data_IF_638033159369
#
_entry.id   IF_638033159369
#
_cell.length_a   1.000
_cell.length_b   1.000
_cell.length_c   1.000
_cell.angle_alpha   90.00
_cell.angle_beta   90.00
_cell.angle_gamma   90.00
#
_symmetry.space_group_name_H-M   'P 1'
#
loop_
_entity.id
_entity.type
_entity.pdbx_description
1 polymer ?
#
# COMPACT_ATOMS: atom_id res chain seq x y z
N UNK A 1 -8.06 -21.02 38.86
CA UNK A 1 -7.11 -20.33 39.10
C UNK A 1 -6.56 -19.87 37.72
N UNK A 2 -6.60 -19.15 36.97
CA UNK A 2 -6.41 -18.93 35.23
C UNK A 2 -6.07 -17.56 35.28
N UNK A 3 -4.33 -17.24 35.32
CA UNK A 3 -3.83 -16.14 35.09
C UNK A 3 -2.25 -15.97 34.42
N UNK A 4 -1.90 -17.06 32.98
CA UNK A 4 -1.18 -17.00 32.61
C UNK A 4 -1.01 -16.81 31.15
N UNK A 5 -1.98 -17.15 30.65
CA UNK A 5 -2.65 -16.87 29.21
C UNK A 5 -2.54 -15.03 28.89
N UNK A 6 -2.73 -13.81 29.52
CA UNK A 6 -2.42 -12.64 29.05
C UNK A 6 -1.23 -12.20 28.86
N UNK A 7 -0.24 -12.84 29.55
CA UNK A 7 1.21 -11.57 28.99
C UNK A 7 1.99 -12.13 27.67
N UNK A 8 1.41 -13.45 27.14
CA UNK A 8 2.04 -13.91 25.87
C UNK A 8 1.21 -13.51 24.60
N UNK A 9 -0.52 -13.08 25.02
CA UNK A 9 -0.93 -12.75 23.96
C UNK A 9 -0.81 -11.03 23.64
N UNK A 10 -0.42 -10.43 25.31
CA UNK A 10 0.18 -8.62 24.97
C UNK A 10 1.20 -8.56 23.82
N UNK A 11 2.13 -9.63 23.75
CA UNK A 11 3.28 -9.51 23.44
C UNK A 11 2.91 -9.74 21.93
N UNK A 12 2.24 -10.57 21.52
CA UNK A 12 2.00 -10.96 20.34
C UNK A 12 1.61 -10.11 18.82
N UNK A 13 0.45 -9.14 20.22
CA UNK A 13 -0.34 -7.87 19.40
C UNK A 13 1.19 -6.85 19.34
N UNK A 14 1.57 -6.79 20.21
CA UNK A 14 2.67 -5.03 20.09
C UNK A 14 3.31 -5.92 18.95
N UNK A 15 4.16 -6.86 18.65
CA UNK A 15 5.04 -7.14 17.80
C UNK A 15 4.18 -7.07 16.22
N UNK A 16 2.59 -7.38 16.12
CA UNK A 16 2.13 -7.20 15.19
C UNK A 16 1.32 -5.65 14.56
N UNK A 17 1.47 -5.05 16.40
CA UNK A 17 1.30 -3.69 15.44
C UNK A 17 2.56 -3.29 15.05
N UNK A 18 3.78 -3.17 15.61
CA UNK A 18 5.29 -2.91 14.97
C UNK A 18 5.28 -3.62 13.46
N UNK A 19 4.74 -4.61 12.90
CA UNK A 19 4.37 -5.31 11.77
C UNK A 19 3.61 -4.45 11.35
N UNK A 20 2.71 -3.88 11.11
CA UNK A 20 1.36 -3.25 10.51
C UNK A 20 2.00 -1.83 10.31
N UNK A 21 2.51 -0.83 11.20
CA UNK A 21 3.42 -0.25 11.48
C UNK A 21 4.52 -0.09 10.23
N UNK A 22 5.23 -1.04 10.35
CA UNK A 22 6.33 -1.22 9.23
C UNK A 22 5.96 -1.08 7.92
N UNK A 23 4.82 -2.02 7.79
CA UNK A 23 4.60 -2.31 6.67
C UNK A 23 4.28 -1.05 6.08
N UNK A 24 3.21 -0.25 6.33
CA UNK A 24 2.62 0.63 6.03
C UNK A 24 3.62 1.94 5.66
N UNK A 25 4.76 2.27 6.64
CA UNK A 25 5.57 2.86 5.97
C UNK A 25 6.55 2.40 4.92
N UNK A 26 6.74 1.31 4.66
CA UNK A 26 7.47 0.78 3.54
C UNK A 26 6.49 0.48 2.36
N UNK A 27 5.45 0.22 2.41
CA UNK A 27 4.34 0.36 1.56
C UNK A 27 4.43 1.95 1.07
N UNK A 28 3.84 2.80 1.43
CA UNK A 28 3.91 4.34 1.44
C UNK A 28 5.14 5.00 0.95
N UNK A 29 6.45 4.25 0.93
CA UNK A 29 7.53 4.61 0.40
C UNK A 29 7.54 3.79 -0.88
N UNK A 30 7.34 3.03 -1.50
CA UNK A 30 7.17 2.42 -2.32
C UNK A 30 6.79 2.75 -3.78
N UNK A 31 4.60 3.54 -2.68
CA UNK A 31 3.82 3.98 -3.20
C UNK A 31 4.05 5.31 -3.71
N UNK A 32 4.71 6.18 -3.16
CA UNK A 32 5.47 7.48 -3.37
C UNK A 32 6.60 7.33 -4.63
N UNK A 33 7.20 6.15 -4.91
CA UNK A 33 8.19 6.13 -5.51
C UNK A 33 7.76 5.68 -6.75
N UNK A 34 6.71 4.92 -7.12
CA UNK A 34 5.96 3.81 -7.94
C UNK A 34 4.84 4.74 -8.73
N UNK A 35 4.22 5.59 -7.91
CA UNK A 35 3.68 6.80 -8.77
C UNK A 35 4.17 8.16 -9.79
N UNK A 36 5.27 8.05 -9.53
CA UNK A 36 6.07 9.21 -10.65
C UNK A 36 6.72 8.41 -12.24
N UNK A 37 6.37 6.38 -12.05
CA UNK A 37 6.77 5.56 -13.10
C UNK A 37 5.51 5.85 -13.85
N UNK A 38 5.82 5.70 -15.26
CA UNK A 38 5.11 5.22 -16.41
C UNK A 38 5.62 4.05 -16.99
N UNK A 39 4.21 3.24 -16.90
CA UNK A 39 4.11 2.18 -17.83
C UNK A 39 2.97 2.56 -19.14
N UNK A 40 3.64 2.56 -20.45
CA UNK A 40 3.03 3.13 -21.30
C UNK A 40 2.01 1.96 -22.06
N UNK A 41 2.03 1.12 -21.60
CA UNK A 41 1.44 -0.08 -22.47
C UNK A 41 0.69 -0.22 -21.58
N UNK A 42 -0.24 -0.04 -21.71
CA UNK A 42 -1.98 -0.30 -20.78
C UNK A 42 -1.97 -1.94 -20.28
N UNK A 43 -1.87 -2.47 -21.08
CA UNK A 43 -2.29 -4.15 -21.01
C UNK A 43 -0.99 -4.92 -19.92
N UNK A 44 0.18 -4.50 -20.14
CA UNK A 44 1.37 -4.61 -19.52
C UNK A 44 1.12 -4.05 -17.61
N UNK A 45 0.58 -2.35 -17.77
CA UNK A 45 0.60 -1.70 -16.89
C UNK A 45 -0.57 -2.64 -15.82
N UNK A 46 -1.76 -3.28 -16.61
CA UNK A 46 -2.83 -3.56 -15.61
C UNK A 46 -2.71 -5.02 -14.95
N UNK A 47 -2.14 -5.85 -16.14
CA UNK A 47 -1.24 -7.03 -15.33
C UNK A 47 -0.20 -6.99 -14.08
N UNK A 48 0.53 -5.95 -14.01
CA UNK A 48 1.32 -5.37 -12.99
C UNK A 48 0.81 -5.33 -11.66
N UNK A 49 -1.00 -4.39 -12.08
CA UNK A 49 -1.36 -3.80 -11.23
C UNK A 49 -2.26 -5.12 -10.19
N UNK A 50 -2.90 -5.88 -11.13
CA UNK A 50 -3.09 -7.47 -10.98
C UNK A 50 -2.26 -8.44 -9.97
N UNK A 51 -1.49 -8.25 -11.00
CA UNK A 51 -0.71 -9.37 -9.98
C UNK A 51 0.18 -8.73 -8.45
N UNK A 52 0.36 -7.27 -8.28
CA UNK A 52 0.68 -6.97 -7.32
C UNK A 52 -0.78 -6.91 -6.69
N UNK A 53 -2.29 -6.70 -6.66
CA UNK A 53 -2.99 -6.74 -5.86
C UNK A 53 -3.40 -8.41 -5.29
N UNK A 54 -3.49 -8.76 -6.57
CA UNK A 54 -3.26 -10.60 -6.09
C UNK A 54 -2.23 -10.76 -5.04
N UNK A 55 -0.75 -10.91 -4.86
CA UNK A 55 -0.14 -11.07 -3.88
C UNK A 55 -0.77 -9.93 -2.74
N UNK A 56 -0.40 -8.76 -2.66
CA UNK A 56 -0.58 -8.11 -1.27
C UNK A 56 -1.88 -7.78 -0.80
N UNK A 57 -3.07 -8.17 -1.31
CA UNK A 57 -4.16 -7.74 -0.80
C UNK A 57 -4.60 -9.12 0.03
N UNK A 58 -4.38 -10.38 -0.18
CA UNK A 58 -4.64 -11.01 0.56
C UNK A 58 -3.77 -11.40 1.54
N UNK A 59 -2.46 -11.35 1.20
CA UNK A 59 -1.57 -12.16 2.35
C UNK A 59 -1.58 -10.44 3.38
N UNK A 60 -1.95 -9.23 2.93
CA UNK A 60 -2.08 -8.49 4.05
C UNK A 60 -3.13 -8.00 4.92
N UNK A 61 -4.46 -8.97 4.38
CA UNK A 61 -5.72 -9.01 4.93
C UNK A 61 -5.77 -9.84 5.69
N UNK A 62 -5.08 -11.38 5.74
CA UNK A 62 -5.32 -12.46 6.58
C UNK A 62 -4.37 -11.45 7.78
N UNK A 63 -3.45 -11.20 7.27
CA UNK A 63 -2.94 -10.78 8.69
C UNK A 63 -3.10 -9.45 9.64
N UNK A 64 -4.10 -8.84 9.35
CA UNK A 64 -4.56 -7.87 9.57
C UNK A 64 -6.10 -8.22 10.59
N UNK A 65 -6.60 -9.00 9.55
CA UNK A 65 -7.67 -9.79 10.46
C UNK A 65 -7.31 -10.46 11.52
N UNK A 66 -6.56 -11.13 11.25
CA UNK A 66 -5.91 -11.81 12.66
C UNK A 66 -5.43 -11.06 14.02
N UNK A 67 -5.06 -10.07 13.50
CA UNK A 67 -4.95 -8.61 15.08
C UNK A 67 -5.57 -7.65 14.78
N UNK A 68 -6.73 -7.87 14.21
CA UNK A 68 -7.76 -6.35 14.38
C UNK A 68 -8.38 -6.41 15.51
N UNK A 69 -8.42 -7.11 16.47
CA UNK A 69 -9.19 -7.59 17.67
C UNK A 69 -7.75 -6.61 18.96
N UNK A 70 -7.03 -6.80 18.42
CA UNK A 70 -6.40 -5.89 19.16
C UNK A 70 -5.58 -5.16 18.46
N UNK A 71 -5.14 -4.65 17.52
CA UNK A 71 -4.95 -3.56 16.81
C UNK A 71 -5.69 -1.86 17.05
N UNK A 72 -4.56 -1.32 18.12
CA UNK A 72 -5.14 -0.08 18.28
C UNK A 72 -5.89 0.71 16.89
N UNK A 73 -7.10 1.23 17.07
CA UNK A 73 -8.20 1.74 15.88
C UNK A 73 -6.90 3.17 15.39
N UNK A 74 -6.86 3.06 14.01
CA UNK A 74 -5.99 4.02 13.53
C UNK A 74 -4.13 3.25 12.97
N UNK A 75 -4.04 2.34 13.59
CA UNK A 75 -2.62 1.61 12.75
C UNK A 75 -2.85 1.01 11.37
N UNK A 76 -2.46 1.80 10.42
CA UNK A 76 -1.85 1.84 8.95
C UNK A 76 -2.74 1.89 8.34
N UNK A 77 -2.34 1.23 7.27
CA UNK A 77 -3.30 1.00 5.92
C UNK A 77 -4.17 -0.17 6.00
N UNK A 78 -5.60 0.72 5.66
CA UNK A 78 -6.31 -0.48 5.86
C UNK A 78 -6.26 -1.47 4.76
N UNK A 79 -6.73 -2.94 4.61
CA UNK A 79 -6.40 -3.57 3.58
C UNK A 79 -7.33 -3.28 2.33
N UNK A 80 -8.26 -2.58 2.28
CA UNK A 80 -9.68 -2.25 1.40
C UNK A 80 -8.90 -1.16 0.66
N UNK A 81 -7.82 -0.41 1.10
CA UNK A 81 -7.40 1.10 0.83
C UNK A 81 -6.36 0.35 -0.23
N UNK A 82 -5.53 -0.22 0.13
CA UNK A 82 -3.99 -0.98 -0.35
C UNK A 82 -4.61 -0.80 -2.20
N UNK A 83 -5.98 -1.94 -2.84
CA UNK A 83 -6.80 -1.47 -3.88
C UNK A 83 -6.73 -0.28 -4.70
N UNK A 84 -7.11 0.65 -3.81
CA UNK A 84 -7.01 2.33 -4.21
C UNK A 84 -5.51 2.94 -4.57
N UNK A 85 -4.35 2.51 -3.92
CA UNK A 85 -3.15 2.87 -3.61
C UNK A 85 -2.50 1.82 -5.16
N UNK A 86 -3.10 0.98 -5.37
CA UNK A 86 -2.38 0.03 -6.88
C UNK A 86 -3.27 0.65 -7.83
N UNK A 87 -4.71 1.12 -8.00
CA UNK A 87 -4.87 1.84 -9.35
C UNK A 87 -4.29 3.46 -9.25
N UNK A 88 -4.12 3.70 -8.89
CA UNK A 88 -3.27 4.68 -8.97
C UNK A 88 -1.80 4.69 -9.54
N UNK A 89 -0.98 3.91 -9.52
CA UNK A 89 0.39 3.42 -10.20
C UNK A 89 0.50 3.67 -11.91
N UNK A 90 1.51 4.25 -11.91
CA UNK A 90 2.03 3.69 -13.15
C UNK A 90 1.41 4.52 -14.66
N UNK A 91 0.73 5.82 -14.53
CA UNK A 91 0.33 6.61 -14.97
C UNK A 91 1.03 7.81 -15.35
N UNK A 92 2.34 7.75 -14.19
CA UNK A 92 3.00 9.09 -14.01
C UNK A 92 2.18 10.31 -13.21
N UNK A 93 3.09 10.80 -12.28
CA UNK A 93 2.59 11.89 -12.09
C UNK A 93 2.65 12.89 -13.01
N UNK A 94 1.43 13.45 -13.12
CA UNK A 94 0.57 14.37 -14.71
C UNK A 94 1.17 15.66 -13.81
N UNK A 95 2.60 16.16 -14.38
CA UNK A 95 3.83 16.72 -14.81
C UNK A 95 2.33 17.88 -15.73
N UNK A 96 1.83 18.11 -15.23
CA UNK A 96 1.01 19.49 -16.09
C UNK A 96 2.13 20.98 -16.52
N UNK A 97 3.74 19.79 -17.13
CA UNK A 97 4.54 20.69 -17.77
C UNK A 97 3.98 21.02 -18.93
N UNK A 98 3.03 21.97 -19.25
CA UNK A 98 2.64 22.77 -20.44
C UNK A 98 3.61 22.80 -21.15
N UNK A 99 3.12 21.88 -22.54
CA UNK A 99 3.46 21.95 -23.52
C UNK A 99 3.45 23.65 -24.39
N UNK A 100 4.48 24.20 -23.77
CA UNK A 100 4.40 25.83 -25.03
C UNK A 100 4.77 25.51 -25.96
N UNK A 101 3.76 25.46 -26.24
CA UNK A 101 3.69 24.95 -28.15
C UNK A 101 4.63 26.78 -28.94
N UNK A 102 5.92 26.55 -28.46
CA UNK A 102 6.39 27.82 -29.23
C UNK A 102 6.33 27.65 -30.76
N UNK A 103 5.11 28.53 -31.25
CA UNK A 103 5.07 28.86 -32.71
C UNK A 103 5.83 29.71 -33.16
N UNK A 104 7.01 29.17 -34.45
CA UNK A 104 8.05 29.65 -34.73
C UNK A 104 7.25 30.26 -35.86
N UNK A 105 7.58 31.73 -35.81
CA UNK A 105 7.36 32.64 -37.13
C UNK A 105 8.59 32.65 -37.58
N UNK A 106 8.88 32.51 -39.41
CA UNK A 106 9.66 32.83 -39.80
C UNK A 106 10.02 33.95 -39.82
#
# INVERSE_FOLDING_TARGET
>A
MTSLATAEEEEEEEEAEEFVRRFSDRFEEAYKRQTGWVVPDSKLRDEIKVSAAMTLIPAYTEFYKKYRVGLRKNLGVAPEDIGNYISDLYFGSGGSGCVSSVHSYV
#
